data_IF_424471217398
#
_entry.id   IF_424471217398
#
_cell.length_a   1.000
_cell.length_b   1.000
_cell.length_c   1.000
_cell.angle_alpha   90.00
_cell.angle_beta   90.00
_cell.angle_gamma   90.00
#
_symmetry.space_group_name_H-M   'P 1'
#
loop_
_entity.id
_entity.type
_entity.pdbx_description
1 polymer ?
#
# COMPACT_ATOMS: atom_id res chain seq x y z
N UNK A 1 -9.45 6.92 0.06
CA UNK A 1 -8.18 6.32 0.12
C UNK A 1 -7.91 4.97 1.23
N UNK A 2 -7.84 4.31 1.29
CA UNK A 2 -7.11 2.99 2.06
C UNK A 2 -5.63 2.69 1.88
N UNK A 3 -4.82 2.78 2.61
CA UNK A 3 -3.51 1.69 2.83
C UNK A 3 -2.90 0.92 3.82
N UNK A 4 -3.44 -0.35 3.40
CA UNK A 4 -2.79 -1.16 4.49
C UNK A 4 -1.32 -1.01 4.51
N UNK A 5 -0.13 -0.82 5.68
CA UNK A 5 0.80 -0.74 5.64
C UNK A 5 1.62 -1.79 6.31
N UNK A 6 2.56 -2.58 5.91
CA UNK A 6 2.80 -3.58 6.92
C UNK A 6 4.22 -3.47 6.55
N UNK A 7 5.56 -3.57 7.95
CA UNK A 7 6.69 -3.53 7.86
C UNK A 7 6.65 -5.26 7.81
N UNK A 8 8.20 -5.29 6.61
CA UNK A 8 8.49 -6.38 5.95
C UNK A 8 10.05 -6.91 6.19
N UNK A 9 10.27 -8.40 5.93
CA UNK A 9 11.65 -8.34 5.76
C UNK A 9 11.78 -8.77 4.18
N UNK A 10 10.76 -9.28 3.92
CA UNK A 10 10.50 -9.38 2.08
C UNK A 10 9.11 -8.91 2.01
N UNK A 11 9.04 -8.84 0.68
CA UNK A 11 7.95 -9.24 0.04
C UNK A 11 7.57 -9.34 -1.07
N UNK A 12 7.12 -10.23 -2.09
CA UNK A 12 6.90 -10.46 -3.38
C UNK A 12 5.32 -10.68 -3.81
N UNK A 13 5.57 -10.22 -5.46
CA UNK A 13 4.06 -10.44 -5.85
C UNK A 13 4.37 -10.95 -7.18
N UNK A 14 3.42 -12.13 -7.95
CA UNK A 14 3.23 -12.93 -8.98
C UNK A 14 2.27 -12.39 -9.60
N UNK A 15 2.37 -11.98 -10.90
CA UNK A 15 1.02 -11.83 -11.30
C UNK A 15 0.66 -12.23 -12.64
N UNK A 16 -0.24 -12.54 -12.85
CA UNK A 16 -0.68 -13.94 -13.57
C UNK A 16 0.33 -15.02 -13.73
N UNK A 17 0.76 -15.59 -12.75
CA UNK A 17 1.59 -16.74 -13.09
C UNK A 17 3.29 -16.50 -13.58
N UNK A 18 3.35 -14.74 -13.71
CA UNK A 18 4.93 -14.54 -14.47
C UNK A 18 5.86 -14.56 -13.25
N UNK A 19 6.75 -13.62 -13.80
CA UNK A 19 7.89 -13.97 -12.78
C UNK A 19 7.90 -12.65 -11.80
N UNK A 20 8.47 -13.33 -10.14
CA UNK A 20 8.17 -12.37 -9.29
C UNK A 20 8.90 -11.26 -8.87
N UNK A 21 7.96 -10.01 -8.69
CA UNK A 21 8.51 -8.97 -8.56
C UNK A 21 8.23 -8.59 -6.74
N UNK A 22 9.86 -8.26 -6.20
CA UNK A 22 10.43 -8.75 -5.38
C UNK A 22 10.97 -7.46 -4.48
N UNK A 23 10.92 -7.56 -3.09
CA UNK A 23 11.80 -6.56 -2.51
C UNK A 23 12.44 -7.20 -1.12
N UNK A 24 13.31 -6.11 -0.66
CA UNK A 24 13.92 -7.12 1.00
C UNK A 24 13.08 -6.51 1.77
N UNK A 25 13.69 -5.57 3.08
CA UNK A 25 13.30 -4.65 3.61
C UNK A 25 12.41 -3.74 3.30
N UNK A 26 11.29 -3.25 4.09
CA UNK A 26 10.89 -2.13 3.30
C UNK A 26 9.43 -2.77 3.75
N UNK A 27 8.52 -1.81 3.07
CA UNK A 27 7.09 -1.69 2.80
C UNK A 27 6.37 -2.55 2.21
N UNK A 28 4.85 -3.34 2.48
CA UNK A 28 4.12 -3.91 1.59
C UNK A 28 2.88 -3.20 1.66
N UNK A 29 1.95 -2.48 0.83
CA UNK A 29 1.50 -1.26 0.86
C UNK A 29 0.34 -1.69 0.09
N UNK A 30 -0.98 -2.39 0.56
CA UNK A 30 -2.30 -2.32 -0.21
C UNK A 30 -2.95 -1.36 0.04
N UNK A 31 -3.73 -0.97 -1.19
CA UNK A 31 -4.08 0.70 -1.87
C UNK A 31 -5.42 0.17 -2.11
N UNK A 32 -6.01 0.78 -1.17
CA UNK A 32 -8.12 0.86 -2.34
C UNK A 32 -7.95 2.03 -2.23
N UNK A 33 -8.93 2.27 -3.35
CA UNK A 33 -9.84 3.21 -3.57
C UNK A 33 -11.18 3.57 -3.31
N UNK A 34 -11.71 4.40 -3.43
CA UNK A 34 -13.15 4.92 -2.89
C UNK A 34 -13.53 5.50 -4.10
N UNK A 35 -14.96 5.10 -4.30
CA UNK A 35 -15.12 6.13 -5.47
C UNK A 35 -15.48 7.37 -4.96
N UNK A 36 -15.29 8.24 -5.88
CA UNK A 36 -15.32 9.52 -4.97
C UNK A 36 -14.14 9.88 -4.71
N UNK A 37 -13.28 9.37 -4.42
CA UNK A 37 -12.32 9.86 -3.90
C UNK A 37 -11.39 11.06 -4.53
N UNK A 38 -11.05 12.10 -3.81
CA UNK A 38 -9.92 13.33 -4.37
C UNK A 38 -9.10 13.02 -4.90
N UNK A 39 -8.44 12.99 -6.25
CA UNK A 39 -6.97 12.63 -6.76
C UNK A 39 -5.94 13.44 -5.73
N UNK A 40 -6.26 14.34 -5.37
CA UNK A 40 -5.83 15.84 -4.48
C UNK A 40 -4.57 14.70 -3.62
N UNK A 41 -5.57 13.78 -2.56
CA UNK A 41 -5.29 13.41 -1.47
C UNK A 41 -3.78 12.54 -1.83
N UNK A 42 -3.64 12.18 -3.32
CA UNK A 42 -2.37 11.25 -3.16
C UNK A 42 -1.19 11.45 -3.12
N UNK A 43 -0.89 12.48 -3.33
CA UNK A 43 0.56 13.30 -2.58
C UNK A 43 0.78 13.29 -1.03
N UNK A 44 -0.29 13.39 -0.59
CA UNK A 44 -0.37 13.63 0.76
C UNK A 44 -0.48 12.10 1.34
N UNK A 45 -0.87 10.83 1.23
CA UNK A 45 -1.44 9.64 0.63
C UNK A 45 0.22 8.85 1.05
N UNK A 46 0.91 9.51 -0.52
CA UNK A 46 2.06 8.54 -0.57
C UNK A 46 3.59 9.09 0.38
N UNK A 47 3.36 10.37 0.51
CA UNK A 47 4.08 10.90 1.51
C UNK A 47 4.10 10.64 2.75
N UNK A 48 3.02 10.09 3.34
CA UNK A 48 3.02 9.31 4.85
C UNK A 48 3.36 8.13 4.40
N UNK A 49 3.18 7.77 3.68
CA UNK A 49 3.09 6.50 3.85
C UNK A 49 4.81 5.48 3.16
N UNK A 50 5.43 6.54 2.41
CA UNK A 50 6.97 6.74 2.48
C UNK A 50 7.70 7.31 3.84
N UNK A 51 7.22 8.22 4.19
CA UNK A 51 7.78 8.61 5.66
C UNK A 51 7.20 7.82 6.84
N UNK A 52 6.78 6.97 6.64
CA UNK A 52 5.94 6.13 8.33
C UNK A 52 6.82 5.97 9.47
N UNK A 53 6.94 6.33 10.54
CA UNK A 53 8.25 6.25 11.41
C UNK A 53 7.91 4.99 12.13
N UNK A 54 8.16 3.64 11.33
CA UNK A 54 8.06 2.31 12.10
C UNK A 54 8.80 1.29 11.74
N UNK A 55 10.00 1.73 11.59
CA UNK A 55 11.56 0.95 11.62
C UNK A 55 12.15 1.39 13.06
N UNK A 56 12.64 0.12 14.05
CA UNK A 56 13.10 0.57 15.41
C UNK A 56 14.68 1.46 14.97
N UNK A 57 14.52 2.47 15.89
CA UNK A 57 15.59 3.27 16.13
C UNK A 57 16.91 2.22 16.84
N UNK A 58 17.97 2.83 17.38
CA UNK A 58 18.50 2.24 18.05
C UNK A 58 18.42 2.07 19.87
N UNK A 59 17.57 2.32 20.34
CA UNK A 59 16.71 2.37 21.59
C UNK A 59 15.53 1.15 21.32
N UNK A 60 15.09 0.73 20.01
CA UNK A 60 13.99 -0.27 19.85
C UNK A 60 12.87 0.26 19.58
N UNK A 61 12.77 1.58 19.34
CA UNK A 61 11.45 2.24 19.14
C UNK A 61 11.04 2.75 17.86
N UNK A 62 9.88 3.21 17.82
CA UNK A 62 9.49 2.82 16.15
C UNK A 62 9.37 4.23 15.77
N UNK A 63 10.55 4.34 14.78
CA UNK A 63 10.95 5.84 15.23
C UNK A 63 11.54 6.06 13.36
N UNK A 64 12.35 5.27 13.04
CA UNK A 64 12.60 5.52 11.61
C UNK A 64 11.81 5.05 10.75
N UNK A 65 12.20 5.78 10.23
CA UNK A 65 11.83 5.92 8.02
C UNK A 65 11.99 4.57 7.53
N UNK A 66 11.58 3.65 6.20
CA UNK A 66 12.03 3.38 5.23
C UNK A 66 12.80 4.42 4.20
N UNK A 67 12.45 5.64 4.10
CA UNK A 67 13.37 6.26 3.05
C UNK A 67 14.46 6.62 3.95
N UNK A 68 14.81 6.74 5.28
CA UNK A 68 15.89 7.31 5.77
C UNK A 68 17.08 5.95 5.79
N UNK A 69 16.21 4.91 5.96
CA UNK A 69 17.18 3.32 5.84
C UNK A 69 17.28 2.48 4.42
N UNK A 70 16.94 3.52 3.90
CA UNK A 70 17.32 3.52 2.14
C UNK A 70 16.22 1.74 1.70
N UNK A 71 15.23 1.89 2.60
CA UNK A 71 14.41 0.41 2.19
C UNK A 71 13.42 0.38 1.16
N UNK A 72 12.63 -0.21 0.82
CA UNK A 72 11.92 -0.37 -0.58
C UNK A 72 10.61 -0.45 0.02
N UNK A 73 9.57 -0.52 -0.94
CA UNK A 73 7.98 -0.53 -1.10
C UNK A 73 7.54 -1.64 -2.19
N UNK A 74 6.41 -2.03 -1.96
CA UNK A 74 5.70 -3.11 -2.71
C UNK A 74 4.27 -2.70 -2.44
N UNK A 75 3.71 -2.35 -3.81
CA UNK A 75 2.38 -1.58 -3.66
C UNK A 75 1.59 -3.08 -4.49
N UNK A 76 0.50 -3.14 -3.71
CA UNK A 76 -0.35 -3.75 -4.59
C UNK A 76 -1.80 -3.03 -4.84
N UNK A 77 -2.92 -2.90 -5.71
CA UNK A 77 -3.67 -2.55 -5.38
C UNK A 77 -5.04 -3.64 -4.78
N UNK A 78 -5.70 -3.06 -4.33
CA UNK A 78 -6.53 -4.00 -3.59
C UNK A 78 -7.83 -3.09 -3.48
N UNK A 79 -9.03 -3.76 -4.07
CA UNK A 79 -10.39 -3.06 -4.10
C UNK A 79 -11.17 -3.97 -2.83
N UNK A 80 -10.72 -5.06 -2.56
CA UNK A 80 -11.77 -5.47 -1.17
C UNK A 80 -11.57 -4.83 0.13
N UNK A 81 -10.18 -3.91 0.17
CA UNK A 81 -10.32 -2.97 1.46
C UNK A 81 -11.60 -1.89 1.43
N UNK A 82 -12.17 -2.07 0.81
CA UNK A 82 -13.69 -1.12 0.91
C UNK A 82 -15.08 -2.05 0.78
N UNK A 83 -14.43 -3.17 1.01
CA UNK A 83 -15.59 -4.56 0.89
C UNK A 83 -16.20 -3.72 2.40
N UNK A 84 -17.63 -4.02 2.41
CA UNK A 84 -18.80 -3.69 3.37
C UNK A 84 -19.19 -5.20 3.55
N UNK A 85 -19.18 -5.75 5.53
CA UNK A 85 -19.58 -7.12 5.69
C UNK A 85 -20.81 -6.45 7.20
N UNK A 86 -21.47 -5.43 6.61
CA UNK A 86 -22.12 -4.77 8.12
C UNK A 86 -23.50 -5.65 8.07
N UNK A 87 -24.05 -6.14 6.72
CA UNK A 87 -25.13 -6.64 6.31
C UNK A 87 -25.50 -8.20 6.48
N UNK A 88 -24.36 -8.83 6.49
CA UNK A 88 -24.07 -10.15 6.26
C UNK A 88 -22.49 -11.08 5.87
N UNK A 89 -22.38 -11.86 6.00
CA UNK A 89 -21.21 -12.66 5.30
C UNK A 89 -20.68 -12.53 3.49
N UNK A 90 -21.53 -11.74 2.98
CA UNK A 90 -21.07 -11.75 1.62
C UNK A 90 -20.35 -10.25 1.47
N UNK A 91 -19.22 -10.06 1.05
CA UNK A 91 -18.82 -8.33 1.52
C UNK A 91 -19.44 -7.92 0.02
N UNK A 92 -20.05 -6.56 0.49
CA UNK A 92 -20.33 -5.46 -0.82
C UNK A 92 -19.28 -4.61 -1.02
N UNK A 93 -19.14 -4.38 -1.88
CA UNK A 93 -17.97 -4.07 -2.54
C UNK A 93 -18.37 -2.51 -3.27
N UNK A 94 -19.83 -1.87 -2.96
CA UNK A 94 -20.28 -0.48 -3.96
C UNK A 94 -19.34 0.62 -3.46
N UNK A 95 -18.56 0.60 -2.67
CA UNK A 95 -17.88 1.90 -2.66
C UNK A 95 -16.42 1.50 -2.89
N UNK A 96 -15.99 0.46 -3.61
CA UNK A 96 -14.67 0.20 -4.10
C UNK A 96 -15.10 1.00 -5.53
N UNK A 97 -14.07 2.21 -5.98
CA UNK A 97 -13.66 2.82 -6.98
C UNK A 97 -13.60 1.74 -8.10
N UNK A 98 -13.83 1.52 -9.45
CA UNK A 98 -13.83 0.69 -10.78
C UNK A 98 -13.36 1.45 -11.73
N UNK A 99 -12.71 0.58 -12.83
CA UNK A 99 -11.93 0.70 -13.70
C UNK A 99 -11.75 1.83 -14.12
N UNK A 100 -11.78 2.80 -15.02
CA UNK A 100 -10.16 3.89 -15.24
C UNK A 100 -10.37 4.81 -13.98
N UNK A 101 -10.77 5.61 -13.18
CA UNK A 101 -11.03 6.29 -12.49
C UNK A 101 -10.18 5.48 -11.32
N UNK A 102 -10.41 4.00 -10.97
CA UNK A 102 -9.41 3.11 -9.89
C UNK A 102 -8.47 2.74 -10.05
N UNK A 103 -7.86 2.88 -11.65
CA UNK A 103 -6.43 2.70 -11.92
C UNK A 103 -5.79 3.93 -11.89
N UNK A 104 -6.55 4.91 -12.57
CA UNK A 104 -5.67 6.26 -12.89
C UNK A 104 -5.40 6.44 -11.14
N UNK A 105 -5.57 6.40 -10.04
CA UNK A 105 -5.43 6.65 -8.67
C UNK A 105 -4.56 5.88 -8.41
N UNK A 106 -4.32 4.65 -8.98
CA UNK A 106 -3.51 3.29 -8.86
C UNK A 106 -1.94 4.16 -8.96
N UNK A 107 -2.25 4.46 -10.49
CA UNK A 107 -0.88 4.60 -11.07
C UNK A 107 -0.51 6.17 -10.48
N UNK A 108 -0.98 7.34 -10.12
CA UNK A 108 -0.65 8.31 -9.76
C UNK A 108 -0.24 7.60 -8.44
N UNK A 109 -0.49 7.53 -7.40
CA UNK A 109 -0.05 6.69 -5.85
C UNK A 109 1.33 6.07 -6.34
N UNK A 110 1.52 5.39 -7.35
CA UNK A 110 2.79 4.57 -7.77
C UNK A 110 3.98 5.95 -8.33
N UNK A 111 3.22 6.41 -8.91
CA UNK A 111 4.30 7.86 -9.00
C UNK A 111 4.70 8.60 -8.21
N UNK A 112 4.20 9.14 -7.46
CA UNK A 112 4.13 9.79 -6.16
C UNK A 112 5.48 9.31 -5.02
N UNK A 113 4.50 8.05 -5.01
CA UNK A 113 5.75 7.12 -3.83
C UNK A 113 6.72 6.77 -4.19
N UNK A 114 7.06 7.17 -5.99
CA UNK A 114 8.13 6.44 -6.33
C UNK A 114 9.10 8.21 -6.11
N UNK A 115 8.50 8.93 -6.07
CA UNK A 115 9.03 10.31 -5.47
C UNK A 115 9.80 10.45 -4.17
N UNK A 116 9.44 10.09 -3.31
CA UNK A 116 9.75 10.15 -2.27
C UNK A 116 11.09 9.67 -1.70
N UNK A 117 11.79 8.98 -2.43
CA UNK A 117 13.20 8.71 -2.15
C UNK A 117 13.45 7.43 -1.39
N UNK A 118 12.56 6.50 -1.85
CA UNK A 118 12.46 5.08 -1.58
C UNK A 118 13.97 4.75 -2.30
N UNK A 119 14.30 3.23 -2.08
CA UNK A 119 15.45 2.49 -2.81
C UNK A 119 15.12 2.52 -3.98
N UNK A 120 13.76 1.46 -3.89
CA UNK A 120 12.92 0.86 -5.29
C UNK A 120 11.46 0.82 -4.50
N UNK A 121 10.53 1.03 -5.60
CA UNK A 121 9.25 1.17 -5.88
C UNK A 121 9.04 -0.09 -6.73
N UNK A 122 8.87 -1.27 -5.98
CA UNK A 122 8.08 -2.54 -6.96
C UNK A 122 6.10 -2.37 -6.69
N UNK A 123 5.61 -3.03 -7.78
CA UNK A 123 4.51 -3.15 -7.68
C UNK A 123 3.59 -4.14 -8.81
N UNK A 124 2.80 -4.97 -8.11
CA UNK A 124 1.68 -5.27 -8.87
C UNK A 124 0.77 -4.37 -10.38
N UNK A 125 -0.11 -5.39 -10.98
CA UNK A 125 -1.01 -4.97 -12.20
C UNK A 125 -2.19 -4.94 -11.24
N UNK A 126 -2.58 -3.65 -11.93
CA UNK A 126 -4.63 -3.23 -11.89
C UNK A 126 -5.15 -4.05 -12.53
N UNK A 127 -6.13 -4.68 -11.53
CA UNK A 127 -7.34 -5.73 -12.17
C UNK A 127 -7.02 -7.21 -12.50
N UNK A 128 -5.26 -7.47 -12.03
CA UNK A 128 -5.02 -8.95 -12.12
C UNK A 128 -4.75 -9.42 -11.47
N UNK A 129 -4.95 -11.22 -11.45
CA UNK A 129 -4.63 -12.16 -11.07
C UNK A 129 -2.86 -11.98 -10.13
N UNK A 130 -3.03 -11.73 -8.52
CA UNK A 130 -1.74 -11.98 -8.19
C UNK A 130 -1.37 -12.40 -6.57
N UNK A 131 -0.41 -13.48 -6.47
CA UNK A 131 -0.24 -14.28 -5.51
C UNK A 131 0.97 -13.05 -4.45
N UNK A 132 0.46 -12.90 -3.21
CA UNK A 132 1.05 -11.49 -3.00
C UNK A 132 1.79 -12.65 -1.59
N UNK A 133 3.31 -12.43 -1.23
CA UNK A 133 3.75 -12.87 -0.46
C UNK A 133 4.79 -12.19 0.26
N UNK A 134 4.75 -12.19 1.55
CA UNK A 134 5.43 -11.47 2.34
C UNK A 134 6.03 -12.08 4.14
N UNK A 135 6.88 -11.41 4.45
CA UNK A 135 7.30 -11.77 5.99
C UNK A 135 6.37 -10.75 6.66
N UNK A 136 5.95 -10.49 7.46
CA UNK A 136 5.76 -9.18 8.38
C UNK A 136 6.60 -9.04 9.49
N UNK A 137 7.12 -8.13 9.73
CA UNK A 137 8.31 -8.49 10.28
C UNK A 137 7.89 -6.80 11.83
N UNK A 138 7.68 -8.00 12.93
CA UNK A 138 6.98 -7.60 13.81
C UNK A 138 5.96 -8.55 14.56
N UNK A 139 4.92 -8.29 14.79
CA UNK A 139 3.97 -7.78 13.82
C UNK A 139 3.84 -6.32 13.69
N UNK A 140 4.07 -5.56 12.44
CA UNK A 140 3.66 -4.15 12.19
C UNK A 140 2.71 -4.22 11.47
N UNK A 141 1.76 -3.80 11.44
CA UNK A 141 0.50 -3.41 10.30
C UNK A 141 0.07 -1.68 10.92
N UNK A 142 -0.24 -1.18 9.69
CA UNK A 142 -0.99 0.45 10.22
C UNK A 142 -1.94 0.30 8.92
N UNK A 143 -3.22 1.12 9.34
CA UNK A 143 -3.99 1.25 8.67
C UNK A 143 -4.14 2.64 8.28
N UNK A 144 -4.25 3.34 7.07
CA UNK A 144 -4.07 4.55 7.00
C UNK A 144 -5.77 5.01 6.32
N UNK A 145 -6.55 5.77 6.46
CA UNK A 145 -7.39 5.97 6.14
C UNK A 145 -8.21 7.38 5.51
N UNK A 146 -7.83 7.88 4.41
CA UNK A 146 -8.28 9.51 4.29
C UNK A 146 -9.50 10.30 4.65
N UNK A 147 -10.52 9.28 4.63
CA UNK A 147 -11.50 9.85 5.12
C UNK A 147 -11.89 10.18 6.80
N UNK A 148 -10.46 9.60 7.27
CA UNK A 148 -10.70 10.29 8.98
C UNK A 148 -9.31 11.18 8.60
N UNK A 149 -8.59 12.07 7.86
CA UNK A 149 -7.89 13.02 7.62
C UNK A 149 -9.00 14.39 7.63
N UNK A 150 -8.84 14.82 8.81
CA UNK A 150 -10.01 16.42 8.67
C UNK A 150 -8.83 17.72 9.44
#
# INVERSE_FOLDING_TARGET
>A
MRAIIQRVSSASVVVNGGTPRSIGPGLMILLGVRDGDDPAIIPKLANKCAGLRIFNDDEGKLNRSAVELGYSALVVSNFTLYGDTSRGKRPSFIRAAKGAPARAAYEAFLKELSAQGLAEVQHGEFGADMQVSLVNDGPVTIVMDTDEWK
#
